data_IF_004328285964
#
_entry.id   IF_004328285964
#
_cell.length_a   1.000
_cell.length_b   1.000
_cell.length_c   1.000
_cell.angle_alpha   90.00
_cell.angle_beta   90.00
_cell.angle_gamma   90.00
#
_symmetry.space_group_name_H-M   'P 1'
#
loop_
_entity.id
_entity.type
_entity.pdbx_description
1 polymer ?
#
# COMPACT_ATOMS: atom_id res chain seq x y z
N UNK A 1 -17.44 15.42 5.89
CA UNK A 1 -15.49 16.04 5.85
C UNK A 1 -14.97 15.33 5.66
N UNK A 2 -14.79 14.34 6.93
CA UNK A 2 -13.74 13.22 7.51
C UNK A 2 -13.73 11.75 6.90
N UNK A 3 -14.63 11.25 6.01
CA UNK A 3 -15.47 10.21 5.63
C UNK A 3 -14.72 9.93 4.21
N UNK A 4 -13.81 11.11 3.88
CA UNK A 4 -13.40 10.93 2.27
C UNK A 4 -11.92 10.93 2.63
N UNK A 5 -11.23 10.67 3.45
CA UNK A 5 -10.04 10.37 4.19
C UNK A 5 -9.68 9.01 3.12
N UNK A 6 -7.85 9.35 2.67
CA UNK A 6 -7.37 7.79 2.05
C UNK A 6 -7.11 7.06 2.83
N UNK A 7 -6.35 8.08 4.21
CA UNK A 7 -5.78 7.12 5.40
C UNK A 7 -6.91 6.83 6.70
N UNK A 8 -7.05 5.98 6.76
CA UNK A 8 -8.48 5.00 7.94
C UNK A 8 -7.87 5.54 8.97
N UNK A 9 -9.08 5.83 9.86
CA UNK A 9 -9.46 6.17 11.11
C UNK A 9 -8.19 5.56 11.81
N UNK A 10 -8.82 4.23 11.94
CA UNK A 10 -8.28 3.18 12.74
C UNK A 10 -7.62 2.40 11.86
N UNK A 11 -6.47 1.98 11.98
CA UNK A 11 -5.33 0.86 10.95
C UNK A 11 -4.58 -0.45 11.81
N UNK A 12 -5.82 -1.39 11.87
CA UNK A 12 -5.01 -2.57 12.99
C UNK A 12 -4.41 -3.49 11.88
N UNK A 13 -3.31 -3.78 11.84
CA UNK A 13 -2.10 -4.55 11.57
C UNK A 13 -1.21 -5.45 11.94
N UNK A 14 -0.99 -6.64 11.51
CA UNK A 14 -0.21 -8.04 12.30
C UNK A 14 0.49 -8.02 11.11
N UNK A 15 2.07 -8.72 11.34
CA UNK A 15 3.00 -9.67 10.92
C UNK A 15 1.76 -10.56 9.45
N UNK A 16 2.35 -10.85 8.62
CA UNK A 16 1.84 -11.30 7.50
C UNK A 16 0.58 -10.24 6.51
N UNK A 17 0.08 -9.42 7.43
CA UNK A 17 -1.10 -8.19 6.33
C UNK A 17 -0.38 -8.16 4.98
N UNK A 18 -1.33 -7.86 4.30
CA UNK A 18 -0.82 -7.93 3.10
C UNK A 18 -0.96 -5.86 3.03
N UNK A 19 -0.78 -4.80 2.56
CA UNK A 19 -1.02 -3.40 2.70
C UNK A 19 -0.72 -2.64 1.23
N UNK A 20 -1.29 -1.72 1.25
CA UNK A 20 -0.67 -0.92 0.30
C UNK A 20 -0.36 0.49 0.86
N UNK A 21 0.63 1.01 0.16
CA UNK A 21 1.20 2.37 -0.03
C UNK A 21 0.53 3.34 -0.44
N UNK A 22 0.10 4.47 0.20
CA UNK A 22 -0.67 5.52 -0.12
C UNK A 22 -0.31 6.92 -0.39
N UNK A 23 1.00 6.80 -0.49
CA UNK A 23 1.74 8.08 -0.82
C UNK A 23 2.80 7.24 -1.57
N UNK A 24 3.55 8.71 -2.63
CA UNK A 24 4.79 8.73 -3.03
C UNK A 24 5.83 8.68 -2.85
N UNK A 25 7.01 7.77 -2.32
CA UNK A 25 8.27 8.30 -1.50
C UNK A 25 9.34 8.24 -3.20
N UNK A 26 9.42 7.36 -3.65
CA UNK A 26 9.99 7.81 -4.76
C UNK A 26 9.68 6.80 -6.12
N UNK A 27 10.62 7.12 -7.15
CA UNK A 27 10.60 6.42 -8.21
C UNK A 27 10.23 4.80 -8.53
N UNK A 28 10.16 4.26 -7.39
CA UNK A 28 10.20 2.67 -7.27
C UNK A 28 8.90 2.53 -6.10
N UNK A 29 8.93 3.47 -5.25
CA UNK A 29 7.38 3.22 -4.19
C UNK A 29 6.72 4.43 -4.27
N UNK A 30 5.37 4.16 -5.23
CA UNK A 30 4.19 4.77 -5.36
C UNK A 30 3.17 4.59 -4.67
N UNK A 31 2.24 5.66 -4.47
CA UNK A 31 0.93 5.33 -4.21
C UNK A 31 0.34 4.30 -5.34
N UNK A 32 -0.21 3.12 -4.63
CA UNK A 32 -0.46 1.29 -5.18
C UNK A 32 0.52 0.68 -4.71
N UNK A 33 1.63 0.58 -4.66
CA UNK A 33 2.55 -0.31 -4.47
C UNK A 33 2.46 -1.37 -3.31
N UNK A 34 2.43 -2.06 -3.53
CA UNK A 34 1.91 -3.33 -2.56
C UNK A 34 3.12 -4.08 -1.93
N UNK A 35 3.36 -4.66 -0.30
CA UNK A 35 4.04 -4.97 0.42
C UNK A 35 3.02 -6.06 1.75
N UNK A 36 4.67 -6.73 2.05
CA UNK A 36 4.02 -7.05 3.28
C UNK A 36 4.57 -6.68 4.79
N UNK A 37 3.96 -6.83 5.59
CA UNK A 37 4.31 -6.68 6.75
C UNK A 37 5.06 -7.88 7.46
N UNK A 38 6.70 -7.32 7.67
CA UNK A 38 7.53 -8.09 8.47
C UNK A 38 7.68 -8.14 9.61
N UNK A 39 7.37 -6.97 10.13
CA UNK A 39 7.62 -6.79 11.53
C UNK A 39 7.04 -5.79 12.16
N UNK A 40 7.60 -5.30 13.51
CA UNK A 40 7.02 -3.79 14.29
C UNK A 40 8.60 -3.79 15.00
N UNK A 41 9.26 -2.15 14.73
CA UNK A 41 9.93 -2.00 15.41
C UNK A 41 10.54 -0.82 15.76
N UNK A 42 10.89 -0.47 17.12
CA UNK A 42 11.25 0.91 17.44
C UNK A 42 12.10 1.29 16.57
N UNK A 43 11.97 2.86 16.41
CA UNK A 43 12.91 3.68 15.56
C UNK A 43 14.25 3.97 16.33
N UNK A 44 14.19 3.12 17.46
CA UNK A 44 15.56 3.21 18.28
C UNK A 44 16.52 1.86 18.00
N UNK A 45 15.36 1.17 17.64
CA UNK A 45 16.17 -0.13 17.22
C UNK A 45 16.86 -0.53 15.84
N UNK A 46 16.45 0.26 15.14
CA UNK A 46 16.48 0.22 13.65
C UNK A 46 17.53 1.54 13.00
N UNK A 47 18.65 1.36 12.42
CA UNK A 47 19.16 2.38 10.98
C UNK A 47 18.26 2.33 10.49
N UNK A 48 17.53 3.99 9.59
CA UNK A 48 16.89 4.03 8.92
C UNK A 48 17.53 4.77 7.91
N UNK A 49 17.23 4.76 6.70
CA UNK A 49 17.53 6.20 5.45
C UNK A 49 16.91 7.44 5.45
N UNK A 50 17.13 8.16 4.78
CA UNK A 50 16.28 9.35 4.67
C UNK A 50 14.89 9.32 4.61
N UNK A 51 14.41 8.18 3.44
CA UNK A 51 13.39 8.04 3.30
C UNK A 51 12.64 6.73 3.69
N UNK A 52 13.46 6.24 4.85
CA UNK A 52 12.74 5.50 6.08
C UNK A 52 12.63 3.86 5.91
N UNK A 53 14.29 4.07 4.37
CA UNK A 53 14.44 2.59 4.43
C UNK A 53 15.94 1.68 5.54
N UNK A 54 15.30 0.44 5.52
CA UNK A 54 16.04 -0.16 6.58
C UNK A 54 17.42 -0.23 5.88
N UNK A 55 18.74 0.27 7.26
CA UNK A 55 19.75 0.27 6.75
C UNK A 55 20.38 -1.09 7.40
N UNK A 56 19.64 -1.02 8.47
CA UNK A 56 20.81 -2.11 9.80
C UNK A 56 19.87 -2.25 10.95
N UNK A 57 19.78 -3.19 11.62
CA UNK A 57 19.23 -2.85 12.94
C UNK A 57 20.29 -3.29 13.89
N UNK A 58 20.55 -2.24 14.85
CA UNK A 58 21.26 -1.87 16.19
C UNK A 58 21.79 -2.60 16.63
N UNK A 59 23.02 -3.46 16.77
CA UNK A 59 23.63 -4.15 18.10
C UNK A 59 22.52 -3.97 19.24
N UNK A 60 22.69 -5.65 20.16
CA UNK A 60 22.10 -5.14 21.57
C UNK A 60 23.33 -4.92 22.02
N UNK A 61 24.09 -4.30 21.81
CA UNK A 61 25.55 -3.85 22.89
C UNK A 61 24.90 -2.16 22.83
N UNK A 62 25.06 -1.77 21.41
CA UNK A 62 24.83 -0.27 21.12
C UNK A 62 23.37 0.09 21.71
N UNK A 63 22.43 -0.52 21.95
CA UNK A 63 20.87 -0.35 22.83
C UNK A 63 21.12 0.51 24.04
N UNK A 64 22.35 -0.11 24.37
CA UNK A 64 22.30 0.41 25.85
C UNK A 64 22.94 1.50 25.94
N UNK A 65 23.69 2.60 24.67
CA UNK A 65 24.12 3.94 24.69
C UNK A 65 23.72 4.73 24.61
N UNK A 66 22.57 4.34 23.40
CA UNK A 66 21.42 5.45 22.90
C UNK A 66 19.84 5.40 24.02
N UNK A 67 20.03 4.92 24.74
CA UNK A 67 18.71 4.54 26.18
C UNK A 67 19.34 5.30 27.27
N UNK A 68 20.78 5.31 27.66
CA UNK A 68 21.29 6.60 28.80
C UNK A 68 21.36 7.74 28.41
N UNK A 69 21.22 8.32 27.11
CA UNK A 69 20.97 9.57 27.26
C UNK A 69 19.45 10.41 27.20
N UNK A 70 18.61 9.45 27.24
CA UNK A 70 17.14 10.42 27.64
C UNK A 70 16.60 9.91 28.94
N UNK A 71 17.31 9.67 30.08
CA UNK A 71 16.35 10.27 31.23
C UNK A 71 16.09 11.29 31.41
N UNK A 72 14.43 11.90 31.14
CA UNK A 72 13.59 12.22 31.38
C UNK A 72 12.41 12.23 30.69
N UNK A 73 11.38 11.62 30.79
CA UNK A 73 10.39 11.80 30.35
C UNK A 73 9.43 10.80 30.21
N UNK A 74 7.90 10.29 30.79
CA UNK A 74 7.15 10.01 31.12
C UNK A 74 6.74 8.25 30.14
N UNK A 75 6.34 7.36 31.20
CA UNK A 75 6.25 6.09 30.37
C UNK A 75 5.60 6.21 29.05
N UNK A 76 6.44 6.82 28.05
CA UNK A 76 5.79 6.39 27.06
C UNK A 76 5.62 5.35 26.15
N UNK A 77 4.40 4.81 25.34
CA UNK A 77 4.19 3.44 25.05
C UNK A 77 5.05 3.50 23.69
N UNK A 78 6.36 2.59 24.14
CA UNK A 78 7.27 1.96 22.88
C UNK A 78 6.27 2.07 21.59
N UNK A 79 6.25 3.28 20.69
CA UNK A 79 5.47 3.10 19.54
C UNK A 79 6.14 2.31 18.19
N UNK A 80 5.83 1.22 18.16
CA UNK A 80 6.20 0.32 17.47
C UNK A 80 5.85 0.72 16.03
N UNK A 81 6.32 0.41 14.86
CA UNK A 81 6.65 0.97 13.66
C UNK A 81 6.61 0.06 12.63
N UNK A 82 5.65 -0.64 11.52
CA UNK A 82 5.75 -1.41 11.04
C UNK A 82 6.81 -1.57 9.86
N UNK A 83 7.32 -2.44 10.49
CA UNK A 83 8.69 -2.81 9.03
C UNK A 83 7.92 -3.27 7.70
N UNK A 84 7.71 -2.70 6.53
CA UNK A 84 7.19 -3.55 5.38
C UNK A 84 8.45 -3.64 3.98
N UNK A 85 7.96 -4.97 3.64
CA UNK A 85 8.67 -5.44 2.37
C UNK A 85 7.81 -5.34 1.00
N UNK A 86 8.62 -4.31 0.63
CA UNK A 86 7.42 -3.63 -0.88
C UNK A 86 7.87 -4.56 -2.31
N UNK A 87 7.26 -4.56 -3.25
CA UNK A 87 8.00 -4.95 -4.15
C UNK A 87 7.54 -3.91 -4.59
N UNK A 88 9.25 -4.35 -5.64
CA UNK A 88 9.99 -3.23 -6.71
C UNK A 88 10.43 -4.00 -7.70
N UNK A 89 10.39 -3.47 -8.82
CA UNK A 89 10.73 -3.61 -10.65
C UNK A 89 12.29 -4.73 -9.99
N UNK A 90 12.91 -4.83 -9.09
CA UNK A 90 14.62 -5.58 -9.08
C UNK A 90 14.43 -6.23 -8.18
N UNK A 91 13.62 -6.73 -7.00
CA UNK A 91 13.06 -7.28 -6.06
C UNK A 91 12.33 -6.77 -4.76
N UNK A 92 12.77 -6.48 -3.53
CA UNK A 92 12.09 -6.23 -2.47
C UNK A 92 13.15 -5.08 -1.71
N UNK A 93 12.02 -3.85 -1.42
CA UNK A 93 12.87 -3.05 -0.59
C UNK A 93 12.15 -3.29 1.03
N UNK A 94 12.85 -2.83 2.10
CA UNK A 94 12.27 -3.15 3.06
C UNK A 94 12.40 -1.63 3.67
N UNK A 95 11.09 -1.27 4.31
CA UNK A 95 11.12 0.03 5.02
C UNK A 95 10.14 -0.09 6.42
N UNK A 96 10.93 0.72 7.02
CA UNK A 96 9.94 0.84 8.52
C UNK A 96 9.31 2.48 8.42
N UNK A 97 7.54 2.27 8.19
CA UNK A 97 6.71 2.96 7.62
C UNK A 97 6.20 3.82 9.13
N UNK A 98 6.62 4.77 8.99
CA UNK A 98 6.59 6.08 9.35
C UNK A 98 5.46 6.76 9.60
N UNK A 99 4.50 7.54 10.40
CA UNK A 99 3.40 8.48 10.41
C UNK A 99 3.44 9.57 9.85
N UNK A 100 2.42 9.98 8.70
CA UNK A 100 2.82 11.38 8.03
C UNK A 100 1.41 11.74 7.49
N UNK A 101 1.46 13.27 7.91
CA UNK A 101 0.43 13.96 7.64
C UNK A 101 -0.52 14.00 6.18
N UNK A 102 -1.58 13.61 6.23
CA UNK A 102 -1.99 14.03 5.07
C UNK A 102 -2.74 15.12 5.05
N UNK A 103 -2.81 16.04 4.14
CA UNK A 103 -3.36 17.37 4.09
C UNK A 103 -4.30 17.32 3.10
N UNK A 104 -5.96 17.89 3.02
CA UNK A 104 -6.82 18.22 2.42
C UNK A 104 -6.50 19.59 2.11
N UNK A 105 -5.75 20.40 0.77
CA UNK A 105 -6.09 21.73 0.53
C UNK A 105 -7.43 22.36 -0.57
N UNK A 106 -8.27 23.10 0.25
CA UNK A 106 -9.11 24.15 -0.80
C UNK A 106 -8.38 24.82 -2.15
N UNK A 107 -8.91 24.86 -3.21
CA UNK A 107 -8.50 25.13 -4.40
C UNK A 107 -8.02 26.52 -3.77
N UNK A 108 -8.04 27.03 -3.10
CA UNK A 108 -6.99 28.60 -2.67
C UNK A 108 -5.55 28.25 -2.18
N UNK A 109 -5.46 26.98 -2.09
CA UNK A 109 -4.35 26.42 -1.74
C UNK A 109 -4.27 26.61 0.08
N UNK A 110 -5.47 26.84 0.68
CA UNK A 110 -5.51 26.42 2.35
C UNK A 110 -5.95 25.63 2.46
N UNK A 111 -5.01 24.80 3.88
CA UNK A 111 -5.20 23.71 4.31
C UNK A 111 -6.41 23.34 5.33
N UNK A 112 -7.33 22.81 4.54
CA UNK A 112 -8.78 23.17 5.03
C UNK A 112 -8.50 21.97 6.63
N UNK A 113 -8.06 20.64 6.46
CA UNK A 113 -7.76 19.41 7.12
C UNK A 113 -6.62 18.89 7.11
N UNK A 114 -5.60 18.23 8.25
CA UNK A 114 -4.57 17.73 7.86
C UNK A 114 -5.26 16.65 9.01
N UNK A 115 -4.69 15.18 8.62
CA UNK A 115 -4.35 14.25 9.92
C UNK A 115 -2.99 13.43 9.48
N UNK A 116 -2.29 12.90 10.38
CA UNK A 116 -0.85 12.19 10.74
C UNK A 116 -1.51 10.54 11.30
N UNK A 117 -0.92 9.93 10.13
CA UNK A 117 -1.87 8.41 10.22
C UNK A 117 -0.76 7.20 9.30
N UNK A 118 0.25 6.65 9.64
CA UNK A 118 0.54 5.32 8.07
C UNK A 118 0.36 5.73 6.92
N UNK A 119 1.16 5.96 5.87
CA UNK A 119 0.56 5.48 4.98
C UNK A 119 0.54 4.35 4.26
N UNK A 120 -0.39 3.88 5.13
CA UNK A 120 -0.35 2.38 4.59
C UNK A 120 -2.23 2.15 4.92
N UNK A 121 -2.89 1.42 3.92
CA UNK A 121 -4.43 0.69 4.16
C UNK A 121 -3.66 -0.95 3.87
N UNK A 122 -4.97 -1.93 4.68
CA UNK A 122 -4.88 -3.53 3.88
C UNK A 122 -5.31 -3.78 2.82
N UNK A 123 -4.77 -4.69 2.10
CA UNK A 123 -4.64 -4.61 0.61
C UNK A 123 -5.02 -5.96 0.51
N UNK A 124 -5.91 -6.63 0.91
CA UNK A 124 -6.55 -7.93 0.33
C UNK A 124 -7.53 -7.83 -0.02
N UNK A 125 -7.80 -7.40 -0.46
CA UNK A 125 -9.09 -6.59 -1.30
C UNK A 125 -9.21 -5.23 -2.21
N UNK A 126 -9.17 -5.22 -2.95
CA UNK A 126 -9.53 -4.12 -3.46
C UNK A 126 -10.32 -3.59 -4.42
N UNK A 127 -11.44 -2.59 -4.81
CA UNK A 127 -11.82 -2.14 -6.00
C UNK A 127 -10.89 -2.37 -7.44
N UNK A 128 -11.79 -2.49 -8.60
CA UNK A 128 -11.57 -2.74 -10.10
C UNK A 128 -10.82 -1.13 -10.13
N UNK A 129 -11.19 -0.15 -9.86
CA UNK A 129 -10.57 1.20 -10.30
C UNK A 129 -9.28 1.57 -9.80
N UNK A 130 -9.35 0.78 -7.75
CA UNK A 130 -7.59 0.97 -7.59
C UNK A 130 -6.59 0.45 -7.59
N UNK A 131 -7.09 -0.82 -8.67
CA UNK A 131 -5.91 -1.81 -9.09
C UNK A 131 -5.50 -1.81 -10.40
N UNK A 132 -6.44 -0.64 -11.19
CA UNK A 132 -5.61 0.29 -12.25
C UNK A 132 -4.37 0.39 -12.32
N UNK A 133 -3.85 -0.09 -13.26
CA UNK A 133 -2.34 0.10 -13.33
C UNK A 133 -1.64 -0.57 -12.84
N UNK A 134 -1.84 -1.57 -11.79
CA UNK A 134 -1.41 -2.35 -11.46
C UNK A 134 -1.14 -3.32 -12.13
N UNK A 135 0.17 -4.53 -11.40
CA UNK A 135 0.18 -6.20 -11.94
C UNK A 135 -0.12 -6.61 -10.47
N UNK A 136 -0.47 -8.01 -10.95
CA UNK A 136 -1.03 -8.50 -9.83
C UNK A 136 -0.16 -10.57 -9.88
N UNK A 137 0.15 -10.66 -8.97
CA UNK A 137 0.56 -12.23 -9.18
C UNK A 137 -0.70 -13.04 -9.59
N UNK A 138 -1.07 -12.62 -8.30
CA UNK A 138 -2.32 -13.69 -7.57
C UNK A 138 -3.61 -12.86 -7.23
N UNK A 139 -5.09 -13.39 -8.46
CA UNK A 139 -6.11 -12.53 -7.96
C UNK A 139 -7.14 -13.04 -8.34
N UNK A 140 -8.12 -12.90 -7.11
CA UNK A 140 -9.40 -13.59 -7.74
C UNK A 140 -10.48 -12.78 -7.85
N UNK A 141 -11.05 -12.82 -8.81
CA UNK A 141 -12.11 -11.57 -9.15
C UNK A 141 -13.55 -12.31 -9.29
N UNK A 142 -14.26 -11.31 -8.78
CA UNK A 142 -15.65 -11.81 -8.51
C UNK A 142 -16.43 -10.61 -9.19
N UNK A 143 -17.07 -11.36 -10.65
CA UNK A 143 -17.71 -10.93 -11.77
C UNK A 143 -18.95 -10.88 -11.54
N UNK A 144 -19.76 -11.27 -10.62
CA UNK A 144 -20.94 -11.31 -9.77
C UNK A 144 -21.70 -9.45 -9.75
N UNK A 145 -20.69 -8.65 -9.34
CA UNK A 145 -20.85 -7.42 -9.02
C UNK A 145 -20.45 -6.08 -10.05
N UNK A 146 -20.02 -6.94 -11.31
CA UNK A 146 -19.30 -6.33 -12.36
C UNK A 146 -21.14 -5.35 -12.99
N UNK A 147 -20.75 -4.10 -13.15
CA UNK A 147 -22.29 -3.34 -13.76
C UNK A 147 -21.85 -2.81 -15.04
N UNK A 148 -20.73 -2.77 -15.06
CA UNK A 148 -19.79 -1.27 -16.28
C UNK A 148 -19.49 -2.36 -17.46
N UNK A 149 -19.06 -1.76 -18.60
CA UNK A 149 -18.63 -2.35 -19.81
C UNK A 149 -17.06 -1.85 -19.59
N UNK A 150 -15.95 -3.11 -19.68
CA UNK A 150 -14.64 -3.00 -19.13
C UNK A 150 -14.24 -3.14 -18.33
N UNK A 151 -15.02 -3.19 -17.09
CA UNK A 151 -14.47 -3.30 -15.42
C UNK A 151 -13.99 -4.64 -15.87
N UNK A 152 -14.56 -5.78 -16.40
CA UNK A 152 -14.38 -6.91 -16.34
C UNK A 152 -12.87 -6.98 -16.77
N UNK A 153 -12.79 -6.66 -17.62
CA UNK A 153 -11.74 -6.59 -18.65
C UNK A 153 -10.19 -5.79 -18.01
N UNK A 154 -10.45 -4.85 -17.01
CA UNK A 154 -9.59 -4.36 -16.72
C UNK A 154 -9.57 -5.31 -15.77
N UNK A 155 -10.09 -5.58 -14.84
CA UNK A 155 -9.83 -6.58 -14.04
C UNK A 155 -9.21 -7.74 -14.20
N UNK A 156 -9.21 -8.63 -14.98
CA UNK A 156 -8.66 -9.78 -15.45
C UNK A 156 -7.30 -9.30 -16.20
N UNK A 157 -6.96 -7.90 -16.95
CA UNK A 157 -5.84 -7.75 -17.25
C UNK A 157 -4.55 -7.28 -16.20
N UNK A 158 -5.55 -7.73 -14.81
CA UNK A 158 -4.61 -6.82 -13.86
C UNK A 158 -3.38 -8.44 -13.47
N UNK A 159 -4.25 -9.58 -13.78
CA UNK A 159 -3.26 -10.86 -13.55
C UNK A 159 -2.26 -11.23 -14.75
N UNK A 160 -1.01 -11.15 -14.32
CA UNK A 160 0.33 -11.75 -14.92
C UNK A 160 -0.13 -13.20 -15.43
N UNK A 161 -0.79 -14.22 -14.95
CA UNK A 161 -0.62 -15.32 -15.72
C UNK A 161 -2.06 -16.16 -15.60
N UNK A 162 -2.81 -16.75 -16.25
CA UNK A 162 -3.64 -17.27 -16.07
C UNK A 162 -3.81 -18.44 -14.66
N UNK A 163 -2.96 -19.21 -14.44
CA UNK A 163 -2.60 -19.81 -13.70
C UNK A 163 -2.93 -19.18 -12.15
N UNK A 164 -2.61 -17.74 -12.46
CA UNK A 164 -2.37 -16.78 -10.82
C UNK A 164 -4.10 -16.17 -10.86
N UNK A 165 -5.13 -16.17 -11.81
CA UNK A 165 -6.11 -15.80 -12.26
C UNK A 165 -7.51 -16.56 -11.85
N UNK A 166 -8.10 -16.29 -10.68
CA UNK A 166 -9.41 -17.23 -10.33
C UNK A 166 -10.37 -16.13 -10.80
N UNK A 167 -11.41 -16.39 -11.18
CA UNK A 167 -12.58 -16.17 -11.84
C UNK A 167 -14.17 -16.57 -11.05
N UNK A 168 -14.79 -15.87 -10.58
CA UNK A 168 -15.36 -16.35 -9.67
C UNK A 168 -17.51 -15.48 -10.17
N UNK A 169 -18.75 -15.96 -10.15
CA UNK A 169 -19.18 -15.36 -10.60
C UNK A 169 -19.66 -15.02 -12.06
N UNK A 170 -18.88 -15.50 -12.95
CA UNK A 170 -19.27 -14.98 -14.41
C UNK A 170 -20.34 -15.61 -15.10
N UNK A 171 -20.80 -14.63 -15.41
CA UNK A 171 -21.97 -14.24 -16.08
C UNK A 171 -22.09 -14.22 -17.62
N UNK A 172 -21.81 -14.75 -18.86
CA UNK A 172 -21.49 -15.16 -20.25
C UNK A 172 -22.18 -13.78 -20.62
N UNK A 173 -23.77 -13.78 -20.24
CA UNK A 173 -24.85 -12.43 -20.54
C UNK A 173 -24.08 -11.41 -20.03
N UNK A 174 -23.31 -11.18 -19.15
CA UNK A 174 -22.69 -9.63 -19.02
C UNK A 174 -21.74 -9.29 -19.29
N UNK A 175 -20.79 -10.45 -20.07
CA UNK A 175 -19.30 -10.22 -21.28
C UNK A 175 -19.67 -9.89 -22.51
N UNK A 176 -20.94 -9.87 -22.92
CA UNK A 176 -21.43 -9.74 -24.37
C UNK A 176 -21.48 -8.26 -25.18
N UNK A 177 -20.97 -7.40 -24.60
CA UNK A 177 -20.36 -6.52 -25.12
C UNK A 177 -18.91 -5.78 -24.99
N UNK A 178 -18.01 -6.99 -24.41
CA UNK A 178 -16.39 -6.67 -25.07
C UNK A 178 -16.58 -6.27 -26.83
N UNK A 179 -16.55 -5.76 -27.03
CA UNK A 179 -16.17 -5.02 -28.48
C UNK A 179 -14.44 -5.07 -28.50
N UNK A 180 -14.03 -5.72 -28.93
CA UNK A 180 -12.70 -5.74 -29.47
C UNK A 180 -12.54 -4.47 -30.48
N UNK A 181 -12.32 -2.83 -29.73
CA UNK A 181 -12.04 -2.05 -30.52
C UNK A 181 -11.02 -2.75 -31.38
N UNK A 182 -11.37 -2.29 -32.70
CA UNK A 182 -9.55 -3.25 -33.57
C UNK A 182 -8.27 -2.00 -33.43
N UNK A 183 -7.43 -2.88 -32.85
CA UNK A 183 -6.11 -1.92 -32.50
C UNK A 183 -5.99 -1.94 -34.06
N UNK A 184 -6.51 -0.27 -34.61
CA UNK A 184 -5.92 -0.01 -35.75
C UNK A 184 -4.52 0.30 -35.94
N UNK A 185 -3.83 -1.00 -36.32
CA UNK A 185 -2.58 -0.68 -36.81
C UNK A 185 -2.71 -0.36 -38.33
N UNK A 186 -2.45 0.45 -38.62
CA UNK A 186 -2.19 1.30 -39.87
C UNK A 186 -0.84 0.72 -40.31
N UNK A 187 -0.47 -0.18 -41.43
CA UNK A 187 0.93 0.20 -41.68
C UNK A 187 0.95 1.06 -43.58
#
# INVERSE_FOLDING_TARGET
MLQNFMAPKELSLKVNAQVMLLKNIDETLVNGSVGRIIGFHDATEVEVGEKGELIAFYAPEEKKKNAKNKQKEQPQVLKKYPLVEFRVPRGTRKLLVMPEAFKVELPNGEIQVSRTQLPLILSWAMSIHKSQGQTLDRVKVDCGRIFEKGQAYVALSRATSLEGLQVLNFDPKKASRMSFLPLGIQV
#
